data_IF_309336089696
#
_entry.id   IF_309336089696
#
_cell.length_a   1.000
_cell.length_b   1.000
_cell.length_c   1.000
_cell.angle_alpha   90.00
_cell.angle_beta   90.00
_cell.angle_gamma   90.00
#
_symmetry.space_group_name_H-M   'P 1'
#
loop_
_entity.id
_entity.type
_entity.pdbx_description
1 polymer ?
#
# COMPACT_ATOMS: atom_id res chain seq x y z
N UNK A 1 14.58 -19.82 2.57
CA UNK A 1 13.79 -20.79 3.70
C UNK A 1 13.66 -20.40 4.91
N UNK A 2 14.77 -19.90 5.28
CA UNK A 2 15.00 -19.74 7.31
C UNK A 2 13.71 -19.07 7.91
N UNK A 3 13.41 -18.16 6.81
CA UNK A 3 12.59 -16.51 7.15
C UNK A 3 10.90 -17.77 7.13
N UNK A 4 10.80 -18.39 6.17
CA UNK A 4 9.51 -19.46 6.25
C UNK A 4 9.17 -20.32 7.22
N UNK A 5 10.32 -20.77 7.57
CA UNK A 5 10.30 -21.64 8.87
C UNK A 5 9.89 -20.78 10.24
N UNK A 6 11.02 -19.82 10.43
CA UNK A 6 10.29 -18.91 11.46
C UNK A 6 8.97 -18.32 11.60
N UNK A 7 8.23 -18.20 10.76
CA UNK A 7 6.81 -17.39 10.55
C UNK A 7 6.11 -18.85 10.56
N UNK A 8 5.93 -19.66 10.07
CA UNK A 8 5.43 -21.24 10.57
C UNK A 8 5.12 -21.67 12.08
N UNK A 9 6.65 -21.96 12.73
CA UNK A 9 6.53 -21.86 14.10
C UNK A 9 6.06 -21.13 14.77
N UNK A 10 5.78 -19.32 14.69
CA UNK A 10 4.88 -18.82 15.34
C UNK A 10 3.37 -19.03 15.15
N UNK A 11 3.17 -19.29 13.70
CA UNK A 11 1.89 -20.12 13.48
C UNK A 11 1.33 -20.49 13.91
N UNK A 12 2.26 -21.94 14.29
CA UNK A 12 1.29 -22.98 15.50
C UNK A 12 1.78 -22.82 16.80
N UNK A 13 2.34 -22.21 17.40
CA UNK A 13 2.18 -21.13 18.71
C UNK A 13 0.92 -20.65 18.93
N UNK A 14 0.74 -19.59 17.73
CA UNK A 14 -0.43 -18.57 18.02
C UNK A 14 -1.75 -19.52 18.00
N UNK A 15 -2.03 -20.85 17.02
CA UNK A 15 -3.00 -21.49 16.92
C UNK A 15 -3.08 -22.04 18.11
N UNK A 16 -2.03 -22.89 18.67
CA UNK A 16 -2.63 -23.54 19.94
C UNK A 16 -2.58 -22.56 21.35
N UNK A 17 -2.00 -21.31 21.56
CA UNK A 17 -2.75 -20.36 22.22
C UNK A 17 -3.89 -19.84 21.98
N UNK A 18 -4.28 -19.57 20.70
CA UNK A 18 -5.63 -19.17 20.40
C UNK A 18 -6.63 -20.37 21.22
N UNK A 19 -6.74 -21.70 20.63
CA UNK A 19 -7.37 -23.27 21.15
C UNK A 19 -7.18 -22.90 22.66
N UNK A 20 -6.47 -22.93 23.17
CA UNK A 20 -6.15 -22.72 24.76
C UNK A 20 -6.53 -21.74 25.04
N UNK A 21 -6.57 -20.35 25.07
CA UNK A 21 -7.59 -19.26 25.55
C UNK A 21 -8.89 -19.43 25.31
N UNK A 22 -9.55 -20.07 24.21
CA UNK A 22 -10.74 -20.75 23.81
C UNK A 22 -11.67 -21.64 24.69
N UNK A 23 -10.55 -22.65 24.76
CA UNK A 23 -11.15 -24.00 25.89
C UNK A 23 -11.00 -23.43 27.55
N UNK A 24 -9.91 -22.03 28.16
CA UNK A 24 -10.48 -21.61 29.43
C UNK A 24 -11.35 -20.44 29.28
N UNK A 25 -11.98 -20.13 28.38
CA UNK A 25 -13.12 -18.89 28.21
C UNK A 25 -14.08 -19.96 28.55
N UNK A 26 -14.39 -21.05 27.47
CA UNK A 26 -15.58 -22.10 27.82
C UNK A 26 -16.30 -22.22 29.33
N UNK A 27 -14.79 -23.06 29.63
CA UNK A 27 -14.53 -23.76 31.27
C UNK A 27 -15.06 -22.38 31.97
N UNK A 28 -14.52 -21.29 31.80
CA UNK A 28 -14.96 -20.54 32.83
C UNK A 28 -16.42 -19.88 32.90
N UNK A 29 -16.91 -20.13 31.85
CA UNK A 29 -18.37 -19.73 31.84
C UNK A 29 -19.26 -21.29 32.01
N UNK A 30 -19.00 -22.10 31.89
CA UNK A 30 -19.22 -23.30 32.20
C UNK A 30 -19.51 -23.45 34.08
N UNK A 31 -18.55 -22.67 34.64
CA UNK A 31 -18.08 -22.83 36.05
C UNK A 31 -19.67 -22.12 36.92
N UNK A 32 -20.13 -21.06 35.86
CA UNK A 32 -20.93 -19.98 36.29
C UNK A 32 -22.50 -20.66 35.97
N UNK A 33 -22.47 -21.54 35.96
CA UNK A 33 -23.84 -22.87 36.09
C UNK A 33 -25.25 -21.91 34.75
N UNK A 34 -24.86 -21.35 33.70
CA UNK A 34 -25.63 -20.76 33.12
C UNK A 34 -25.25 -20.90 31.23
N UNK A 35 -25.40 -21.87 31.16
CA UNK A 35 -25.20 -22.14 29.73
C UNK A 35 -26.30 -22.01 28.81
N UNK A 36 -26.91 -20.81 28.69
CA UNK A 36 -28.21 -20.54 27.60
C UNK A 36 -27.22 -20.20 26.05
N UNK A 37 -27.64 -21.28 25.35
CA UNK A 37 -27.74 -20.79 23.71
C UNK A 37 -27.64 -19.03 23.51
N UNK A 38 -29.30 -18.71 24.40
CA UNK A 38 -29.21 -17.33 23.95
C UNK A 38 -28.22 -16.49 24.58
N UNK A 39 -27.06 -17.19 25.53
CA UNK A 39 -26.36 -16.34 26.18
C UNK A 39 -25.36 -15.79 25.43
N UNK A 40 -24.88 -16.56 24.41
CA UNK A 40 -24.20 -16.94 22.81
C UNK A 40 -24.89 -15.65 21.72
N UNK A 41 -25.87 -15.75 21.46
CA UNK A 41 -26.45 -15.15 21.06
C UNK A 41 -26.51 -13.43 21.52
N UNK A 42 -27.39 -13.05 22.85
CA UNK A 42 -26.99 -11.99 23.59
C UNK A 42 -25.68 -11.59 23.89
N UNK A 43 -24.50 -11.98 23.73
CA UNK A 43 -23.47 -11.54 23.63
C UNK A 43 -22.83 -10.79 22.16
N UNK A 44 -23.08 -9.96 22.01
CA UNK A 44 -22.53 -9.24 20.65
C UNK A 44 -21.49 -9.70 20.27
N UNK A 45 -20.10 -9.42 21.03
CA UNK A 45 -18.77 -9.69 20.30
C UNK A 45 -18.46 -11.61 19.99
N UNK A 46 -19.04 -12.34 21.04
CA UNK A 46 -19.02 -13.79 20.40
C UNK A 46 -19.98 -13.94 19.37
N UNK A 47 -21.01 -13.62 19.19
CA UNK A 47 -21.59 -13.45 18.04
C UNK A 47 -21.04 -13.21 17.00
N UNK A 48 -20.20 -11.79 17.03
CA UNK A 48 -19.92 -11.31 15.65
C UNK A 48 -18.68 -11.97 15.21
N UNK A 49 -17.92 -12.78 16.31
CA UNK A 49 -16.63 -13.42 16.18
C UNK A 49 -17.08 -14.79 15.11
N UNK A 50 -18.05 -15.53 16.01
CA UNK A 50 -18.65 -16.98 15.34
C UNK A 50 -18.78 -16.16 14.02
N UNK A 51 -20.61 -15.68 13.65
CA UNK A 51 -20.29 -15.06 12.10
C UNK A 51 -19.46 -14.95 11.34
N UNK A 52 -18.33 -14.19 11.65
CA UNK A 52 -17.23 -13.59 10.97
C UNK A 52 -16.21 -14.95 10.71
N UNK A 53 -16.01 -15.70 11.52
CA UNK A 53 -15.00 -16.78 10.96
C UNK A 53 -15.93 -17.78 10.11
N UNK A 54 -17.32 -18.25 10.84
CA UNK A 54 -18.39 -19.14 9.84
C UNK A 54 -18.43 -18.49 8.53
N UNK A 55 -19.10 -17.10 7.93
CA UNK A 55 -18.99 -16.40 6.77
C UNK A 55 -17.47 -16.53 6.22
N UNK A 56 -16.46 -16.53 6.63
CA UNK A 56 -15.08 -16.58 5.88
C UNK A 56 -15.16 -17.95 5.51
N UNK A 57 -15.24 -19.34 6.15
CA UNK A 57 -15.12 -20.29 5.68
C UNK A 57 -16.35 -21.12 5.12
N UNK A 58 -17.35 -20.74 5.24
CA UNK A 58 -18.95 -21.13 4.49
C UNK A 58 -18.77 -20.70 3.01
N UNK A 59 -18.22 -19.43 2.70
CA UNK A 59 -18.29 -18.79 1.15
C UNK A 59 -17.11 -19.24 0.95
N UNK A 60 -15.75 -19.53 1.12
CA UNK A 60 -14.91 -20.64 0.58
C UNK A 60 -15.36 -22.12 0.04
N UNK A 61 -16.10 -22.70 1.45
CA UNK A 61 -16.86 -24.02 0.74
C UNK A 61 -18.08 -23.91 -0.02
N UNK A 62 -18.85 -22.64 -0.31
CA UNK A 62 -19.14 -22.56 -1.35
C UNK A 62 -18.85 -22.22 -2.65
N UNK A 63 -18.17 -21.45 -2.95
CA UNK A 63 -16.96 -21.23 -4.03
C UNK A 63 -15.99 -21.99 -4.43
N UNK A 64 -15.95 -23.51 -3.66
CA UNK A 64 -15.18 -24.32 -3.93
C UNK A 64 -16.37 -25.61 -5.02
N UNK A 65 -17.41 -25.40 -4.46
CA UNK A 65 -18.68 -26.34 -4.81
C UNK A 65 -19.27 -25.30 -6.60
N UNK A 66 -19.25 -24.31 -6.21
CA UNK A 66 -19.07 -23.82 -7.79
C UNK A 66 -17.91 -24.21 -8.70
N UNK A 67 -17.18 -24.32 -8.09
CA UNK A 67 -15.64 -24.62 -9.19
C UNK A 67 -15.64 -25.88 -9.43
N UNK A 68 -16.65 -27.09 -8.62
CA UNK A 68 -16.85 -28.27 -9.15
C UNK A 68 -15.59 -28.77 -8.59
N UNK A 69 -14.63 -28.69 -7.38
CA UNK A 69 -13.36 -29.35 -7.27
C UNK A 69 -13.84 -28.91 -5.32
N UNK A 70 -14.41 -29.64 -4.35
CA UNK A 70 -14.45 -29.28 -3.03
C UNK A 70 -13.11 -29.71 -2.52
N UNK A 71 -12.43 -30.81 -3.13
CA UNK A 71 -11.19 -31.68 -2.30
C UNK A 71 -10.01 -30.68 -2.14
N UNK A 72 -9.99 -29.46 -2.99
CA UNK A 72 -8.59 -28.58 -2.68
C UNK A 72 -8.35 -27.92 -1.47
N UNK A 73 -9.75 -27.63 -0.64
CA UNK A 73 -9.77 -27.08 0.24
C UNK A 73 -8.97 -28.13 1.33
N UNK A 74 -9.67 -29.40 1.21
CA UNK A 74 -9.10 -30.35 2.77
C UNK A 74 -8.02 -30.63 3.00
N UNK A 75 -7.37 -30.93 1.21
CA UNK A 75 -5.08 -30.98 1.05
C UNK A 75 -4.56 -30.05 1.18
N UNK A 76 -4.97 -28.99 1.28
CA UNK A 76 -4.34 -27.49 1.31
C UNK A 76 -4.23 -26.96 2.36
N UNK A 77 -5.40 -27.18 2.87
CA UNK A 77 -6.35 -25.91 3.97
C UNK A 77 -4.76 -25.79 5.54
N UNK A 78 -4.44 -27.01 5.79
CA UNK A 78 -3.24 -26.88 7.29
C UNK A 78 -2.27 -25.98 6.43
N UNK A 79 -1.87 -26.37 5.46
CA UNK A 79 -0.33 -25.27 4.82
C UNK A 79 -0.48 -24.46 4.29
N UNK A 80 -2.39 -23.50 3.96
CA UNK A 80 -2.78 -22.59 3.75
C UNK A 80 -2.29 -21.57 4.83
N UNK A 81 -2.77 -22.42 6.08
CA UNK A 81 -3.16 -21.68 7.67
C UNK A 81 -1.54 -21.31 8.50
N UNK A 82 -0.67 -22.69 8.11
CA UNK A 82 0.89 -22.07 8.49
C UNK A 82 1.68 -20.95 7.81
N UNK A 83 1.28 -21.22 6.49
CA UNK A 83 1.71 -20.30 5.40
C UNK A 83 1.60 -18.89 5.42
N UNK A 84 0.16 -18.48 5.91
CA UNK A 84 -0.44 -16.84 6.36
C UNK A 84 0.53 -16.27 6.61
N UNK A 85 1.00 -16.27 7.97
CA UNK A 85 1.76 -14.80 8.10
C UNK A 85 2.50 -14.49 7.32
N UNK A 86 3.89 -15.83 6.67
CA UNK A 86 4.54 -15.23 5.57
C UNK A 86 4.06 -14.69 4.61
N UNK A 87 2.58 -14.72 3.98
CA UNK A 87 2.08 -14.66 2.70
C UNK A 87 1.75 -12.68 3.06
N UNK A 88 1.13 -12.11 4.65
CA UNK A 88 0.79 -11.32 5.05
C UNK A 88 2.11 -10.39 5.12
N UNK A 89 3.50 -10.99 5.74
CA UNK A 89 4.40 -10.25 6.03
C UNK A 89 5.14 -10.00 4.80
N UNK A 90 5.40 -11.22 3.67
CA UNK A 90 5.95 -10.35 2.16
C UNK A 90 5.28 -9.69 1.44
N UNK A 91 3.93 -9.87 1.36
CA UNK A 91 3.37 -9.09 0.64
C UNK A 91 3.21 -7.45 1.00
N UNK A 92 3.16 -7.08 2.02
CA UNK A 92 3.23 -5.76 2.78
C UNK A 92 4.49 -5.51 2.81
N UNK A 93 5.84 -6.38 2.79
CA UNK A 93 7.18 -5.69 2.54
C UNK A 93 7.49 -5.01 0.98
N UNK A 94 6.94 -6.46 -0.15
CA UNK A 94 7.13 -6.19 -1.32
C UNK A 94 6.02 -5.06 -1.36
N UNK A 95 4.90 -4.31 -1.13
CA UNK A 95 4.14 -3.78 -1.55
C UNK A 95 4.78 -2.52 -0.66
N UNK A 96 5.52 -2.26 -0.04
CA UNK A 96 6.77 -0.70 0.54
C UNK A 96 7.45 -0.86 0.38
N UNK A 97 8.50 -1.56 -0.49
CA UNK A 97 9.19 -1.75 -1.03
C UNK A 97 9.67 -0.87 -2.36
N UNK A 98 8.66 -0.82 -3.33
CA UNK A 98 8.59 0.09 -4.62
C UNK A 98 7.67 1.32 -4.35
N UNK A 99 7.66 1.55 -3.07
CA UNK A 99 7.32 3.03 -2.33
C UNK A 99 8.26 4.09 -2.75
N UNK A 100 9.48 4.10 -3.18
CA UNK A 100 10.59 4.99 -4.15
C UNK A 100 10.33 5.23 -5.70
N UNK A 101 9.77 4.20 -6.36
CA UNK A 101 9.27 4.91 -7.34
C UNK A 101 7.71 4.91 -7.68
N UNK A 102 7.44 5.75 -6.70
CA UNK A 102 5.92 6.59 -6.64
C UNK A 102 6.36 8.19 -6.89
N UNK A 103 7.58 8.21 -7.79
CA UNK A 103 7.42 9.77 -8.06
C UNK A 103 6.63 9.76 -9.45
N UNK A 104 5.85 8.99 -9.73
CA UNK A 104 4.72 9.47 -10.63
C UNK A 104 3.58 10.66 -10.05
N UNK A 105 4.45 11.74 -10.00
CA UNK A 105 3.43 13.21 -10.31
C UNK A 105 4.03 13.78 -10.77
N UNK A 106 5.59 13.83 -10.80
CA UNK A 106 6.77 15.61 -11.03
C UNK A 106 7.66 15.39 -11.96
N UNK A 107 7.99 14.20 -12.48
CA UNK A 107 9.21 13.60 -13.46
C UNK A 107 9.27 14.10 -14.79
N UNK A 108 8.46 15.07 -14.96
CA UNK A 108 7.86 15.90 -16.79
C UNK A 108 7.88 17.37 -16.13
N UNK A 109 7.57 17.56 -15.16
CA UNK A 109 7.12 19.43 -15.09
C UNK A 109 8.53 20.03 -14.54
N UNK A 110 9.84 19.41 -14.72
CA UNK A 110 11.20 19.73 -14.12
C UNK A 110 11.11 20.64 -16.03
N UNK A 111 10.52 20.87 -16.70
CA UNK A 111 11.52 22.21 -17.77
C UNK A 111 12.09 22.95 -17.17
N UNK A 112 13.53 22.45 -17.54
CA UNK A 112 14.45 23.56 -17.11
C UNK A 112 14.30 24.72 -17.53
N UNK A 113 14.00 25.96 -16.86
CA UNK A 113 13.31 27.52 -16.81
C UNK A 113 14.68 27.85 -17.93
N UNK A 114 14.24 28.01 -19.10
CA UNK A 114 15.05 28.55 -20.06
C UNK A 114 15.89 29.69 -19.94
N UNK A 115 17.29 28.90 -19.55
CA UNK A 115 18.31 30.06 -19.09
C UNK A 115 18.69 31.02 -20.38
N UNK A 116 18.88 32.39 -20.39
CA UNK A 116 18.71 33.55 -21.38
C UNK A 116 19.71 32.88 -22.16
N UNK A 117 19.72 32.67 -23.28
CA UNK A 117 20.31 31.46 -24.37
C UNK A 117 22.05 33.37 -24.30
N UNK A 118 23.25 32.64 -24.56
CA UNK A 118 24.01 33.77 -24.27
C UNK A 118 24.44 33.89 -25.91
N UNK A 119 24.05 35.08 -26.38
CA UNK A 119 24.50 35.62 -27.95
C UNK A 119 25.66 35.52 -28.12
N UNK A 120 26.31 34.77 -29.24
CA UNK A 120 27.82 34.82 -29.40
C UNK A 120 28.18 35.64 -30.75
N UNK A 121 29.09 36.99 -30.25
CA UNK A 121 29.50 37.74 -32.09
C UNK A 121 30.88 36.77 -32.21
N UNK A 122 31.16 37.21 -33.26
CA UNK A 122 32.54 36.75 -33.96
C UNK A 122 33.50 37.68 -32.91
N UNK A 123 34.38 36.58 -32.52
CA UNK A 123 35.80 37.07 -31.82
C UNK A 123 35.88 36.48 -30.48
N UNK A 124 34.84 35.20 -30.59
CA UNK A 124 34.93 34.72 -29.06
C UNK A 124 35.13 35.36 -27.41
N UNK A 125 34.24 36.53 -27.67
CA UNK A 125 33.75 37.02 -26.12
C UNK A 125 32.11 37.04 -26.20
N UNK A 126 31.74 36.58 -25.05
CA UNK A 126 30.65 36.02 -24.35
C UNK A 126 30.12 37.37 -23.99
N UNK A 127 29.06 38.08 -24.61
CA UNK A 127 28.10 38.97 -23.53
C UNK A 127 27.12 38.50 -23.01
N UNK A 128 27.51 38.14 -21.70
CA UNK A 128 26.31 37.94 -20.44
C UNK A 128 26.80 39.45 -20.38
N UNK A 129 25.28 39.69 -20.26
CA UNK A 129 24.89 41.07 -19.50
C UNK A 129 24.84 40.78 -17.64
N UNK A 130 26.44 40.85 -17.52
CA UNK A 130 26.54 40.77 -15.98
C UNK A 130 27.18 42.70 -15.55
N UNK A 131 25.82 42.47 -14.46
CA UNK A 131 26.05 44.22 -14.05
C UNK A 131 27.95 44.42 -13.34
N UNK A 132 28.43 45.20 -13.80
CA UNK A 132 29.67 45.38 -13.61
C UNK A 132 29.68 46.78 -12.66
N UNK A 133 28.88 47.33 -12.79
CA UNK A 133 28.32 48.46 -11.36
C UNK A 133 27.83 48.44 -10.53
N UNK A 134 28.32 48.42 -9.16
CA UNK A 134 27.71 48.46 -7.55
C UNK A 134 26.41 48.46 -7.77
N UNK A 135 25.98 49.82 -8.29
CA UNK A 135 24.47 50.19 -8.14
C UNK A 135 23.60 49.88 -8.86
N UNK A 136 24.03 48.82 -10.11
CA UNK A 136 23.17 47.76 -10.54
C UNK A 136 23.10 46.53 -9.71
N UNK A 137 24.18 46.16 -9.16
CA UNK A 137 24.26 44.88 -8.40
C UNK A 137 23.20 44.89 -7.11
N UNK A 138 23.49 45.99 -6.46
CA UNK A 138 22.11 46.60 -5.47
C UNK A 138 20.76 46.33 -5.98
N UNK A 139 20.38 47.01 -7.09
CA UNK A 139 19.15 46.92 -7.52
C UNK A 139 18.84 45.54 -7.87
N UNK A 140 19.47 44.82 -8.54
CA UNK A 140 19.13 43.19 -8.55
C UNK A 140 18.98 42.38 -7.72
N UNK A 141 19.55 42.59 -6.47
CA UNK A 141 19.38 41.81 -5.40
C UNK A 141 18.47 42.70 -4.62
N UNK A 142 18.17 43.91 -4.79
CA UNK A 142 16.70 44.19 -4.32
C UNK A 142 15.74 43.68 -4.76
N UNK A 143 15.77 43.36 -6.16
CA UNK A 143 14.52 42.71 -6.92
C UNK A 143 14.10 41.17 -6.64
N UNK A 144 15.09 41.09 -5.95
CA UNK A 144 15.18 39.51 -6.60
C UNK A 144 14.64 39.20 -4.91
N UNK A 145 15.04 39.85 -4.12
CA UNK A 145 14.60 39.34 -2.37
C UNK A 145 13.30 39.98 -2.32
N UNK A 146 12.63 40.99 -3.20
CA UNK A 146 11.20 41.11 -3.36
C UNK A 146 10.28 39.95 -3.87
N UNK A 147 10.93 39.01 -4.63
CA UNK A 147 10.17 38.01 -5.23
C UNK A 147 10.13 37.14 -4.22
N UNK A 148 11.70 36.59 -3.73
CA UNK A 148 11.21 35.61 -2.41
C UNK A 148 10.62 36.02 -1.33
N UNK A 149 10.22 36.87 -1.17
CA UNK A 149 9.31 37.70 0.22
C UNK A 149 7.53 37.49 -0.46
N UNK A 150 7.32 37.53 -1.54
CA UNK A 150 6.12 36.83 -2.42
C UNK A 150 5.48 35.59 -1.82
N UNK A 151 4.42 35.32 -1.81
CA UNK A 151 3.72 33.78 -1.31
C UNK A 151 3.62 33.27 -2.75
N UNK A 152 4.11 31.77 -2.71
CA UNK A 152 4.03 31.06 -4.24
C UNK A 152 2.66 31.07 -4.67
N UNK A 153 2.40 31.38 -6.46
CA UNK A 153 1.27 31.35 -6.80
C UNK A 153 0.87 29.49 -6.24
N UNK A 154 -0.90 29.64 -6.36
CA UNK A 154 -1.16 27.96 -6.32
C UNK A 154 -0.82 27.55 -7.42
N UNK A 155 -0.72 26.02 -6.93
CA UNK A 155 -0.28 25.30 -8.17
C UNK A 155 -1.79 24.78 -8.64
N UNK A 156 -1.32 24.91 -9.95
CA UNK A 156 -2.64 24.87 -10.74
C UNK A 156 -2.84 23.28 -10.83
N UNK A 157 -3.29 22.22 -10.14
CA UNK A 157 -3.63 20.96 -9.94
C UNK A 157 -4.47 20.27 -11.53
N UNK A 158 -3.87 20.57 -12.58
CA UNK A 158 -4.66 20.02 -13.57
C UNK A 158 -4.55 18.70 -13.42
N UNK A 159 -4.97 18.05 -12.87
CA UNK A 159 -5.13 16.62 -12.34
C UNK A 159 -6.20 15.63 -12.52
N UNK A 160 -7.70 16.14 -12.23
CA UNK A 160 -9.09 15.10 -12.35
C UNK A 160 -9.11 13.78 -13.16
N UNK A 161 -8.98 14.07 -14.38
CA UNK A 161 -9.14 13.38 -15.36
C UNK A 161 -8.36 12.49 -16.11
N UNK A 162 -6.45 12.75 -15.98
CA UNK A 162 -5.73 11.90 -16.21
C UNK A 162 -5.47 10.72 -15.54
N UNK A 163 -6.18 10.80 -13.92
CA UNK A 163 -5.87 10.22 -12.78
C UNK A 163 -6.70 8.93 -12.78
N UNK A 164 -8.16 9.22 -13.47
CA UNK A 164 -8.79 7.73 -13.89
C UNK A 164 -8.13 6.78 -14.65
N UNK A 165 -8.26 7.00 -16.32
CA UNK A 165 -6.97 6.44 -16.83
C UNK A 165 -5.91 5.35 -16.73
N UNK A 166 -5.42 6.63 -15.53
CA UNK A 166 -4.02 5.68 -15.76
C UNK A 166 -4.59 4.79 -14.11
N UNK A 167 -5.15 4.78 -13.17
CA UNK A 167 -5.58 3.52 -12.47
C UNK A 167 -6.42 2.41 -13.08
N UNK A 168 -7.02 2.72 -14.04
CA UNK A 168 -7.56 1.82 -15.05
C UNK A 168 -6.61 1.06 -15.86
N UNK A 169 -5.59 1.37 -16.68
CA UNK A 169 -4.41 1.05 -17.27
C UNK A 169 -3.42 0.09 -16.02
N UNK A 170 -3.34 0.83 -14.71
CA UNK A 170 -2.52 0.21 -13.41
C UNK A 170 -2.97 -1.38 -13.31
N UNK A 171 -4.55 -1.19 -13.14
CA UNK A 171 -5.29 -2.23 -12.64
C UNK A 171 -5.29 -3.67 -13.96
N UNK A 172 -5.48 -3.04 -15.22
CA UNK A 172 -5.49 -3.59 -16.44
C UNK A 172 -3.80 -4.41 -16.74
N UNK A 173 -3.05 -3.61 -15.85
CA UNK A 173 -1.56 -4.12 -16.12
C UNK A 173 -1.14 -5.20 -15.44
N UNK A 174 -1.45 -4.78 -14.11
CA UNK A 174 -1.36 -5.49 -12.88
C UNK A 174 -2.40 -6.90 -12.97
N UNK A 175 -3.58 -6.89 -13.67
CA UNK A 175 -4.28 -8.28 -13.59
C UNK A 175 -3.70 -8.73 -14.90
N UNK A 176 -3.73 -8.19 -16.58
CA UNK A 176 -2.69 -9.10 -17.15
C UNK A 176 -1.20 -9.89 -16.69
N UNK A 177 -0.17 -9.51 -15.82
CA UNK A 177 0.45 -10.23 -15.79
C UNK A 177 0.38 -11.03 -14.60
N UNK A 178 -0.91 -11.10 -13.69
CA UNK A 178 -0.97 -12.16 -12.86
C UNK A 178 -1.54 -12.90 -13.48
N UNK A 179 -2.55 -13.25 -14.86
CA UNK A 179 -2.51 -14.02 -15.21
C UNK A 179 -1.76 -15.22 -16.45
N UNK A 180 -0.55 -13.87 -16.57
CA UNK A 180 0.52 -14.58 -17.83
C UNK A 180 1.64 -15.09 -16.84
N UNK A 181 1.49 -14.83 -15.81
CA UNK A 181 2.53 -15.44 -14.44
C UNK A 181 1.75 -16.83 -13.80
N UNK A 182 0.23 -17.13 -14.21
CA UNK A 182 -0.15 -18.26 -13.72
C UNK A 182 -0.95 -19.53 -14.80
N UNK A 183 0.14 -19.20 -15.67
CA UNK A 183 -0.48 -20.33 -16.89
C UNK A 183 1.54 -21.15 -16.86
#
# INVERSE_FOLDING_TARGET
>A
MSMVYFWIIIMIYLMFASIFITVKSIQTQLAKDQFNWTDIIKNQIFYTLIISLASTYLLWFISSFIFFDPWHMFTSFFQYLLLTPTYINILNVYAFCNTHDITWGTKGDDKAEKLPSAILKAGGKVDVNIPTDDGDLNAQYESEMRKIQSKAPPEKTRILCRRKARRLLQVVQVFGRLILVGM
#
